data_IF_820672088170
#
_entry.id   IF_820672088170
#
_cell.length_a   1.000
_cell.length_b   1.000
_cell.length_c   1.000
_cell.angle_alpha   90.00
_cell.angle_beta   90.00
_cell.angle_gamma   90.00
#
_symmetry.space_group_name_H-M   'P 1'
#
loop_
_entity.id
_entity.type
_entity.pdbx_description
1 polymer ?
#
# COMPACT_ATOMS: atom_id res chain seq x y z
N UNK A 1 56.90 -4.27 -28.54
CA UNK A 1 56.73 -6.03 -28.09
C UNK A 1 57.60 -5.98 -26.70
N UNK A 2 58.59 -5.05 -26.72
CA UNK A 2 59.69 -5.32 -25.34
C UNK A 2 59.43 -4.46 -24.11
N UNK A 3 58.06 -3.66 -24.20
CA UNK A 3 58.26 -2.48 -23.14
C UNK A 3 57.03 -3.72 -21.84
N UNK A 4 56.58 -4.61 -22.20
CA UNK A 4 55.21 -5.54 -21.19
C UNK A 4 56.16 -6.18 -20.27
N UNK A 5 56.81 -7.18 -20.67
CA UNK A 5 58.05 -7.94 -20.34
C UNK A 5 59.00 -7.70 -19.03
N UNK A 6 59.04 -6.34 -18.65
CA UNK A 6 59.69 -5.63 -17.54
C UNK A 6 58.87 -5.61 -16.37
N UNK A 7 57.81 -4.82 -16.89
CA UNK A 7 56.74 -4.54 -15.75
C UNK A 7 55.88 -6.14 -15.19
N UNK A 8 56.00 -7.13 -15.82
CA UNK A 8 55.51 -8.36 -15.18
C UNK A 8 56.44 -8.49 -14.46
N UNK A 9 57.50 -8.81 -14.54
CA UNK A 9 58.69 -9.34 -13.69
C UNK A 9 58.81 -8.66 -12.65
N UNK A 10 58.63 -7.09 -12.41
CA UNK A 10 58.50 -6.00 -11.37
C UNK A 10 57.35 -6.37 -10.33
N UNK A 11 56.39 -6.75 -11.23
CA UNK A 11 54.94 -7.12 -9.99
C UNK A 11 54.93 -8.26 -9.37
N UNK A 12 55.60 -9.13 -9.84
CA UNK A 12 56.20 -10.43 -9.79
C UNK A 12 56.93 -10.33 -8.54
N UNK A 13 58.06 -9.92 -8.52
CA UNK A 13 59.02 -9.58 -7.59
C UNK A 13 58.61 -8.94 -6.42
N UNK A 14 57.51 -7.98 -6.40
CA UNK A 14 56.63 -6.96 -5.73
C UNK A 14 56.06 -8.11 -5.03
N UNK A 15 54.90 -8.97 -5.34
CA UNK A 15 54.14 -9.74 -5.17
C UNK A 15 54.79 -10.90 -4.19
N UNK A 16 56.33 -11.59 -4.67
CA UNK A 16 56.92 -12.29 -3.93
C UNK A 16 57.35 -11.55 -2.75
N UNK A 17 58.27 -10.37 -2.56
CA UNK A 17 58.56 -10.02 -1.63
C UNK A 17 57.17 -9.20 -0.61
N UNK A 18 55.78 -8.85 -0.92
CA UNK A 18 55.71 -8.77 -0.04
C UNK A 18 54.64 -10.03 0.79
N UNK A 19 54.52 -11.34 -0.11
CA UNK A 19 54.09 -12.51 0.67
C UNK A 19 54.97 -13.05 1.82
N UNK A 20 56.59 -12.99 1.16
CA UNK A 20 57.38 -13.39 2.50
C UNK A 20 57.71 -12.51 3.31
N UNK A 21 57.39 -10.71 3.24
CA UNK A 21 57.40 -10.02 4.06
C UNK A 21 55.86 -10.24 5.21
N UNK A 22 54.78 -10.79 5.12
CA UNK A 22 54.01 -11.23 5.56
C UNK A 22 54.00 -12.47 6.08
N UNK A 23 54.86 -13.56 5.52
CA UNK A 23 54.90 -14.59 6.18
C UNK A 23 56.16 -14.35 7.77
N UNK A 24 57.16 -13.63 6.96
CA UNK A 24 58.33 -13.24 8.16
C UNK A 24 57.89 -12.35 9.16
N UNK A 25 56.61 -11.39 9.13
CA UNK A 25 56.24 -10.75 10.06
C UNK A 25 55.12 -11.21 11.18
N UNK A 26 54.20 -12.38 10.67
CA UNK A 26 53.43 -13.21 11.40
C UNK A 26 54.08 -13.90 12.26
N UNK A 27 55.47 -14.30 11.58
CA UNK A 27 56.06 -15.26 13.15
C UNK A 27 57.33 -14.85 14.09
N UNK A 28 56.37 -14.89 15.12
CA UNK A 28 57.46 -14.54 16.47
C UNK A 28 58.84 -14.80 16.48
N UNK A 29 59.83 -14.07 16.59
CA UNK A 29 61.66 -14.47 16.81
C UNK A 29 61.74 -15.58 17.05
N UNK A 30 62.72 -16.26 16.73
CA UNK A 30 62.53 -17.44 17.27
C UNK A 30 63.95 -17.45 18.67
N UNK A 31 63.60 -18.77 19.45
CA UNK A 31 64.78 -18.49 20.22
C UNK A 31 66.09 -18.60 20.22
N UNK A 32 66.32 -19.05 18.90
CA UNK A 32 67.51 -19.18 18.33
C UNK A 32 68.16 -17.67 18.42
N UNK A 33 67.19 -16.62 17.73
CA UNK A 33 68.02 -15.42 17.59
C UNK A 33 68.68 -14.95 18.47
N UNK A 34 70.16 -14.61 18.50
CA UNK A 34 71.10 -13.81 19.60
C UNK A 34 70.10 -12.93 20.01
N UNK A 35 69.65 -12.18 19.37
CA UNK A 35 68.08 -10.88 20.13
C UNK A 35 67.11 -11.02 21.19
N UNK A 36 66.64 -12.59 20.98
CA UNK A 36 65.87 -13.17 21.78
C UNK A 36 66.62 -13.13 22.91
N UNK A 37 67.62 -14.27 23.08
CA UNK A 37 69.10 -14.41 23.68
C UNK A 37 69.25 -13.29 24.82
N UNK A 38 69.45 -12.42 24.11
CA UNK A 38 70.01 -10.89 24.77
C UNK A 38 68.94 -10.53 25.59
N UNK A 39 67.19 -10.41 25.46
CA UNK A 39 66.44 -9.86 25.77
C UNK A 39 66.18 -11.04 26.97
N UNK A 40 66.27 -12.78 26.83
CA UNK A 40 65.74 -13.35 27.51
C UNK A 40 67.08 -12.63 29.16
N UNK A 41 68.21 -12.52 28.77
CA UNK A 41 68.89 -12.65 29.83
C UNK A 41 69.05 -10.89 30.43
N UNK A 42 68.03 -10.38 29.85
CA UNK A 42 67.82 -9.08 30.74
C UNK A 42 66.07 -9.18 31.15
N UNK A 43 65.85 -10.37 31.82
CA UNK A 43 64.60 -10.27 32.34
C UNK A 43 63.47 -10.76 31.69
N UNK A 44 63.30 -10.14 29.99
CA UNK A 44 62.37 -10.76 29.30
C UNK A 44 61.98 -12.45 29.48
N UNK A 45 60.54 -12.70 29.45
CA UNK A 45 60.09 -13.80 29.46
C UNK A 45 58.83 -13.57 28.09
N UNK A 46 58.33 -14.43 27.22
CA UNK A 46 57.41 -14.43 26.02
C UNK A 46 55.93 -14.43 26.94
N UNK A 47 55.41 -13.33 26.30
CA UNK A 47 53.94 -12.90 27.00
C UNK A 47 54.48 -11.48 27.66
N UNK A 48 55.43 -11.60 27.97
CA UNK A 48 55.88 -9.74 28.96
C UNK A 48 55.99 -9.09 28.42
N UNK A 49 55.29 -7.71 28.37
CA UNK A 49 55.48 -6.45 27.67
C UNK A 49 56.93 -5.85 28.35
N UNK A 50 57.18 -4.83 27.62
CA UNK A 50 58.82 -4.31 28.18
C UNK A 50 58.12 -3.02 28.83
N UNK A 51 59.12 -2.40 30.12
CA UNK A 51 58.31 -1.27 30.57
C UNK A 51 58.22 -1.57 32.09
N UNK A 52 58.37 -0.20 32.67
CA UNK A 52 58.57 -0.47 34.46
C UNK A 52 56.82 -1.19 34.63
N UNK A 53 56.97 -2.05 35.50
CA UNK A 53 55.54 -2.84 36.14
C UNK A 53 55.19 -1.74 36.90
N UNK A 54 54.29 -1.77 37.02
CA UNK A 54 53.09 -0.92 38.68
C UNK A 54 53.28 -1.73 40.08
N UNK A 55 53.21 -3.01 39.44
CA UNK A 55 52.90 -4.16 40.39
C UNK A 55 54.00 -5.36 40.42
N UNK A 56 54.07 -6.25 41.23
CA UNK A 56 55.09 -7.34 41.19
C UNK A 56 53.64 -8.56 40.18
N UNK A 57 52.84 -8.86 39.68
CA UNK A 57 51.89 -9.35 39.16
C UNK A 57 51.84 -8.69 37.72
N UNK A 58 52.29 -7.66 37.47
CA UNK A 58 52.05 -6.39 36.40
C UNK A 58 52.75 -7.56 35.20
N UNK A 59 52.66 -8.07 34.17
CA UNK A 59 52.94 -7.94 33.20
C UNK A 59 53.25 -7.41 32.26
N UNK A 60 53.12 -6.13 32.43
CA UNK A 60 53.60 -4.54 31.98
C UNK A 60 52.49 -4.35 31.15
N UNK A 61 52.37 -2.81 31.02
CA UNK A 61 51.18 -1.87 29.99
C UNK A 61 51.67 -1.92 28.37
N UNK A 62 52.76 -2.35 28.15
CA UNK A 62 53.78 -1.79 27.06
C UNK A 62 53.14 -2.54 25.96
N UNK A 63 52.83 -2.08 25.04
CA UNK A 63 52.70 -2.72 23.39
C UNK A 63 53.00 -4.29 23.02
N UNK A 64 52.91 -5.25 22.91
CA UNK A 64 52.90 -6.77 23.17
C UNK A 64 53.07 -7.26 21.42
N UNK A 65 52.21 -6.27 20.24
CA UNK A 65 52.25 -6.73 18.99
C UNK A 65 53.26 -5.56 18.47
N UNK A 66 53.94 -5.45 17.31
CA UNK A 66 53.90 -4.35 16.84
C UNK A 66 53.16 -3.60 15.65
N UNK A 67 53.44 -2.78 15.98
CA UNK A 67 52.87 -1.84 15.08
C UNK A 67 52.07 -1.98 13.79
N UNK A 68 51.02 -2.60 13.36
CA UNK A 68 51.12 -3.01 11.59
C UNK A 68 51.07 -1.38 10.92
N UNK A 69 52.19 -1.77 9.59
CA UNK A 69 52.44 -0.83 8.91
C UNK A 69 52.11 -0.87 7.28
N UNK A 70 51.09 0.27 7.84
CA UNK A 70 50.66 -0.12 5.97
C UNK A 70 51.41 0.75 5.11
N UNK A 71 52.01 -0.18 4.12
CA UNK A 71 52.67 -0.07 3.09
C UNK A 71 52.00 0.22 1.75
N UNK A 72 52.31 1.66 1.14
CA UNK A 72 51.18 2.19 -0.11
C UNK A 72 51.70 1.68 -1.12
N UNK A 73 50.25 0.29 -1.99
CA UNK A 73 51.59 0.14 -3.12
C UNK A 73 51.66 1.04 -4.48
N UNK A 74 50.18 2.01 -4.25
CA UNK A 74 49.93 3.54 -5.46
C UNK A 74 51.06 4.43 -5.13
N UNK A 75 51.43 4.72 -5.83
CA UNK A 75 51.88 6.51 -6.10
C UNK A 75 50.19 7.65 -5.87
N UNK A 76 49.47 7.21 -5.40
CA UNK A 76 48.28 7.99 -5.32
C UNK A 76 48.34 8.61 -3.96
N UNK A 77 47.98 10.51 -4.34
CA UNK A 77 48.09 10.92 -2.67
C UNK A 77 47.33 10.53 -1.43
N UNK A 78 47.70 10.91 -0.63
CA UNK A 78 47.11 10.63 0.86
C UNK A 78 45.86 11.03 0.93
N UNK A 79 44.98 10.29 1.35
CA UNK A 79 43.54 10.26 1.39
C UNK A 79 42.79 10.27 0.06
N UNK A 80 43.03 10.20 -1.00
CA UNK A 80 42.71 10.02 -2.76
C UNK A 80 41.50 8.52 -2.34
N UNK A 81 42.03 7.11 -2.03
CA UNK A 81 41.12 5.83 -1.63
C UNK A 81 39.97 6.15 -1.02
N UNK A 82 39.65 7.23 0.01
CA UNK A 82 39.02 7.46 1.12
C UNK A 82 38.05 8.15 0.20
N UNK A 83 38.69 9.54 -0.47
CA UNK A 83 37.74 10.55 -1.09
C UNK A 83 36.87 9.62 -2.39
N UNK A 84 37.45 8.75 -3.09
CA UNK A 84 36.80 8.07 -4.29
C UNK A 84 35.53 7.40 -3.27
N UNK A 85 36.52 6.47 -2.76
CA UNK A 85 35.32 5.73 -1.81
C UNK A 85 34.13 6.71 -1.54
N UNK A 86 34.06 7.56 -0.47
CA UNK A 86 32.61 8.65 -0.47
C UNK A 86 32.29 9.23 -1.42
N UNK A 87 32.90 9.74 -2.48
CA UNK A 87 32.27 10.04 -4.05
C UNK A 87 31.40 8.67 -4.23
N UNK A 88 32.02 7.38 -4.44
CA UNK A 88 31.19 6.34 -4.51
C UNK A 88 30.06 6.20 -3.84
N UNK A 89 29.84 6.00 -2.66
CA UNK A 89 28.94 5.82 -1.64
C UNK A 89 28.20 7.05 -2.20
N UNK A 90 28.16 8.22 -2.16
CA UNK A 90 27.11 9.36 -1.98
C UNK A 90 26.55 9.41 -3.73
N UNK A 91 27.34 8.50 -4.58
CA UNK A 91 26.85 8.37 -5.70
C UNK A 91 25.91 7.09 -5.72
N UNK A 92 25.90 6.42 -5.24
CA UNK A 92 24.52 5.31 -5.11
C UNK A 92 23.66 5.45 -4.32
N UNK A 93 24.00 6.67 -2.76
CA UNK A 93 22.77 7.11 -2.73
C UNK A 93 21.80 8.03 -2.92
N UNK A 94 22.46 8.73 -4.25
CA UNK A 94 21.55 9.60 -4.73
C UNK A 94 20.98 8.63 -5.97
N UNK A 95 21.56 7.22 -6.38
CA UNK A 95 20.52 6.81 -7.46
C UNK A 95 19.37 6.02 -6.47
N UNK A 96 19.93 5.60 -5.30
CA UNK A 96 19.11 4.66 -4.31
C UNK A 96 17.67 5.45 -3.82
N UNK A 97 17.95 6.85 -3.65
CA UNK A 97 17.19 7.98 -3.35
C UNK A 97 15.88 8.49 -4.56
N UNK A 98 16.52 8.55 -5.79
CA UNK A 98 15.54 8.85 -7.06
C UNK A 98 15.01 7.51 -7.35
N UNK A 99 15.63 6.13 -7.46
CA UNK A 99 14.71 5.14 -7.12
C UNK A 99 13.66 4.52 -5.91
N UNK A 100 13.85 4.96 -4.84
CA UNK A 100 13.25 5.04 -3.86
C UNK A 100 11.76 5.96 -4.30
N UNK A 101 12.45 7.47 -4.65
CA UNK A 101 11.07 8.65 -5.36
C UNK A 101 9.96 8.19 -6.46
N UNK A 102 10.66 7.29 -7.11
CA UNK A 102 9.65 6.48 -8.13
C UNK A 102 8.81 5.49 -8.07
N UNK A 103 8.84 4.86 -6.67
CA UNK A 103 9.22 3.99 -6.40
C UNK A 103 7.66 4.26 -5.47
N UNK A 104 7.75 5.37 -4.70
CA UNK A 104 6.78 6.21 -3.42
C UNK A 104 5.46 6.36 -4.69
N UNK A 105 5.66 7.51 -6.00
CA UNK A 105 5.26 7.58 -7.18
C UNK A 105 4.67 7.09 -7.55
N UNK A 106 4.80 5.40 -8.18
CA UNK A 106 4.39 4.22 -8.45
C UNK A 106 3.24 3.58 -7.22
N UNK A 107 3.64 3.89 -6.00
CA UNK A 107 2.62 3.16 -4.75
C UNK A 107 1.21 4.27 -4.91
N UNK A 108 1.79 5.78 -4.71
CA UNK A 108 0.30 6.92 -5.04
C UNK A 108 0.10 6.53 -5.75
N UNK A 109 -0.12 6.55 -7.33
CA UNK A 109 -0.52 6.13 -8.19
C UNK A 109 -1.51 5.29 -8.51
N UNK A 110 -0.68 4.10 -7.09
CA UNK A 110 -1.81 2.56 -7.26
C UNK A 110 -2.90 2.76 -6.62
N UNK A 111 -2.51 3.29 -5.27
CA UNK A 111 -3.07 3.77 -4.44
C UNK A 111 -4.69 4.74 -4.89
N UNK A 112 -4.35 5.89 -5.61
CA UNK A 112 -5.32 6.31 -6.29
C UNK A 112 -6.51 5.58 -6.95
N UNK A 113 -5.74 4.75 -7.98
CA UNK A 113 -6.35 4.13 -8.81
C UNK A 113 -7.54 3.21 -8.25
N UNK A 114 -7.19 2.37 -7.11
CA UNK A 114 -7.90 1.77 -6.07
C UNK A 114 -8.83 2.71 -5.14
N UNK A 115 -8.87 3.64 -5.03
CA UNK A 115 -9.64 4.62 -4.16
C UNK A 115 -10.35 4.88 -5.50
N UNK A 116 -10.35 5.54 -6.68
CA UNK A 116 -11.40 5.80 -7.73
C UNK A 116 -12.15 4.46 -8.15
N UNK A 117 -11.36 3.26 -8.16
CA UNK A 117 -12.17 1.77 -8.70
C UNK A 117 -12.64 1.52 -7.35
N UNK A 118 -12.80 1.60 -6.52
CA UNK A 118 -13.66 1.48 -5.24
C UNK A 118 -14.60 2.71 -4.95
N UNK A 119 -14.45 3.45 -4.66
CA UNK A 119 -15.44 4.56 -5.35
C UNK A 119 -17.05 4.30 -6.20
N UNK A 120 -16.49 3.91 -7.07
CA UNK A 120 -17.18 3.76 -8.65
C UNK A 120 -17.85 1.90 -8.84
N UNK A 121 -17.57 1.27 -7.82
CA UNK A 121 -18.09 -0.07 -7.24
C UNK A 121 -19.25 0.72 -6.49
N UNK A 122 -18.61 1.17 -5.17
CA UNK A 122 -19.75 1.61 -4.17
C UNK A 122 -20.97 1.96 -4.76
N UNK A 123 -20.93 3.82 -5.19
CA UNK A 123 -22.14 3.95 -5.86
C UNK A 123 -23.03 2.93 -6.81
N UNK A 124 -22.37 1.92 -7.82
CA UNK A 124 -23.35 0.64 -8.37
C UNK A 124 -23.46 0.29 -7.46
N UNK A 125 -22.93 0.05 -6.56
CA UNK A 125 -23.76 -0.94 -5.15
C UNK A 125 -24.79 -0.72 -4.77
N UNK A 126 -24.23 0.61 -4.13
CA UNK A 126 -25.98 1.78 -3.64
C UNK A 126 -26.68 1.52 -4.52
N UNK A 127 -26.41 2.05 -5.67
CA UNK A 127 -27.99 2.09 -6.81
C UNK A 127 -28.59 0.43 -7.01
N UNK A 128 -27.86 -0.63 -6.94
CA UNK A 128 -28.57 -1.82 -6.95
C UNK A 128 -28.95 -2.74 -5.85
N UNK A 129 -28.43 -1.77 -4.40
CA UNK A 129 -29.13 -2.25 -3.26
C UNK A 129 -30.88 -1.25 -3.34
N UNK A 130 -30.65 -0.47 -3.93
CA UNK A 130 -31.69 0.82 -3.63
C UNK A 130 -32.76 -0.06 -4.43
N UNK A 131 -32.57 -0.93 -5.98
CA UNK A 131 -33.77 -0.85 -7.02
C UNK A 131 -33.98 -1.98 -6.19
N UNK A 132 -32.72 -2.72 -5.97
CA UNK A 132 -33.46 -4.38 -5.17
C UNK A 132 -34.47 -4.18 -3.89
N UNK A 133 -34.46 -2.79 -3.03
CA UNK A 133 -35.33 -2.89 -2.56
C UNK A 133 -36.36 -2.12 -2.89
N UNK A 134 -36.84 -1.21 -4.03
CA UNK A 134 -38.01 -0.88 -4.75
C UNK A 134 -38.96 -1.89 -4.79
N UNK A 135 -37.94 -2.72 -5.65
CA UNK A 135 -38.69 -4.24 -6.24
C UNK A 135 -39.23 -4.73 -5.13
N UNK A 136 -38.78 -5.24 -3.70
CA UNK A 136 -39.06 -5.83 -2.77
C UNK A 136 -40.32 -5.00 -2.13
N UNK A 137 -40.46 -3.91 -1.90
CA UNK A 137 -41.32 -2.88 -1.10
C UNK A 137 -42.81 -2.83 -2.47
N UNK A 138 -42.56 -2.97 -3.58
CA UNK A 138 -43.81 -2.98 -4.41
C UNK A 138 -44.31 -4.08 -4.01
N UNK A 139 -43.59 -5.28 -4.06
CA UNK A 139 -44.27 -6.63 -3.96
C UNK A 139 -44.78 -6.66 -2.76
N UNK A 140 -44.28 -6.39 -1.47
CA UNK A 140 -44.42 -6.47 0.03
C UNK A 140 -46.06 -5.50 0.16
N UNK A 141 -45.86 -4.04 -0.29
CA UNK A 141 -47.18 -3.22 -0.41
C UNK A 141 -48.05 -3.59 -0.61
N UNK A 142 -47.75 -4.16 -1.86
CA UNK A 142 -48.90 -4.76 -2.67
C UNK A 142 -49.63 -6.08 -1.88
N UNK A 143 -49.01 -6.92 -1.32
CA UNK A 143 -49.46 -7.92 -0.59
C UNK A 143 -50.63 -7.52 0.64
N UNK A 144 -50.08 -6.14 0.98
CA UNK A 144 -50.46 -5.55 2.85
C UNK A 144 -51.69 -5.03 1.83
N UNK A 145 -51.89 -4.77 0.54
CA UNK A 145 -53.33 -4.18 -0.02
C UNK A 145 -52.96 -2.58 0.40
N UNK A 146 -51.67 -2.29 0.33
CA UNK A 146 -51.07 -0.39 -0.43
C UNK A 146 -51.48 -0.47 -1.56
N UNK A 147 -51.97 0.34 -2.19
CA UNK A 147 -52.63 0.90 -3.16
C UNK A 147 -51.17 2.11 -3.99
N UNK A 148 -51.07 2.49 -2.75
CA UNK A 148 -49.63 4.04 -3.38
C UNK A 148 -48.75 3.82 -2.18
N UNK A 149 -47.09 4.08 -2.57
CA UNK A 149 -46.10 4.20 -2.17
C UNK A 149 -46.18 5.35 -0.95
N UNK A 150 -45.81 4.78 0.61
CA UNK A 150 -45.96 6.33 1.49
C UNK A 150 -45.08 7.02 1.04
N UNK A 151 -43.94 6.83 0.58
CA UNK A 151 -43.03 7.49 -0.13
C UNK A 151 -43.09 7.92 -1.60
N UNK A 152 -42.97 9.07 -2.66
CA UNK A 152 -43.82 8.35 -3.76
C UNK A 152 -42.39 7.85 -4.76
N UNK A 153 -41.40 8.06 -4.66
CA UNK A 153 -40.01 7.18 -4.93
C UNK A 153 -40.21 5.96 -4.76
N UNK A 154 -40.13 5.25 -3.77
CA UNK A 154 -40.30 3.82 -3.03
C UNK A 154 -40.45 3.08 -4.48
N UNK A 155 -41.33 3.49 -5.06
CA UNK A 155 -42.15 2.97 -6.02
C UNK A 155 -41.56 3.39 -7.60
N UNK A 156 -41.31 2.20 -8.31
CA UNK A 156 -40.87 2.99 -10.02
C UNK A 156 -42.11 3.58 -10.94
N UNK A 157 -41.58 4.72 -11.05
CA UNK A 157 -42.29 5.15 -12.19
C UNK A 157 -42.02 5.10 -13.86
N UNK A 158 -43.20 4.95 -14.60
CA UNK A 158 -42.76 4.79 -16.01
C UNK A 158 -43.47 5.86 -17.09
N UNK A 159 -43.02 6.36 -17.89
CA UNK A 159 -43.35 7.55 -18.67
C UNK A 159 -44.47 7.30 -19.24
N UNK A 160 -45.63 7.55 -19.85
CA UNK A 160 -46.24 7.24 -20.61
C UNK A 160 -46.50 8.34 -21.67
N UNK A 161 -46.19 7.95 -23.18
CA UNK A 161 -46.66 8.95 -23.84
C UNK A 161 -48.50 8.97 -24.12
N UNK A 162 -49.12 9.94 -24.13
CA UNK A 162 -49.88 10.14 -24.46
C UNK A 162 -50.23 10.16 -25.71
N UNK A 163 -50.17 9.08 -26.36
CA UNK A 163 -50.15 9.01 -28.20
C UNK A 163 -51.48 9.67 -28.30
N UNK A 164 -52.10 10.88 -28.57
CA UNK A 164 -53.26 11.49 -29.41
C UNK A 164 -52.80 11.29 -30.70
N UNK A 165 -52.92 9.93 -30.66
CA UNK A 165 -53.42 9.00 -32.72
C UNK A 165 -54.32 9.29 -33.17
N UNK A 166 -55.24 9.83 -33.08
CA UNK A 166 -56.68 10.51 -33.65
C UNK A 166 -56.73 12.02 -34.19
N UNK A 167 -55.59 12.74 -34.31
CA UNK A 167 -55.72 13.97 -35.38
C UNK A 167 -54.56 14.53 -35.76
N UNK A 168 -54.35 13.10 -36.80
CA UNK A 168 -53.22 13.75 -38.11
C UNK A 168 -53.96 15.21 -39.45
N UNK A 169 -53.90 16.17 -38.43
CA UNK A 169 -54.76 16.94 -39.48
C UNK A 169 -53.65 18.01 -38.79
N UNK A 170 -52.51 18.84 -39.76
CA UNK A 170 -52.18 19.82 -39.58
C UNK A 170 -51.70 21.15 -38.32
N UNK A 171 -50.60 21.24 -38.04
CA UNK A 171 -50.01 22.20 -37.62
C UNK A 171 -48.61 22.69 -38.26
N UNK A 172 -48.20 23.86 -38.83
CA UNK A 172 -46.67 24.94 -38.85
C UNK A 172 -45.81 24.29 -38.16
N UNK A 173 -44.29 24.88 -38.29
CA UNK A 173 -43.55 24.93 -38.28
C UNK A 173 -43.51 26.18 -37.20
N UNK A 174 -43.47 25.86 -35.56
CA UNK A 174 -43.25 27.04 -34.93
C UNK A 174 -44.29 27.36 -33.43
N UNK A 175 -44.71 25.79 -33.16
CA UNK A 175 -44.77 25.67 -31.72
C UNK A 175 -44.24 25.11 -30.88
N UNK A 176 -43.92 25.68 -29.80
CA UNK A 176 -42.88 25.56 -28.14
C UNK A 176 -43.15 24.00 -27.88
N UNK A 177 -43.01 22.77 -28.26
CA UNK A 177 -43.70 21.38 -28.07
C UNK A 177 -42.48 21.10 -26.51
N UNK A 178 -43.00 21.74 -25.26
CA UNK A 178 -43.25 20.87 -23.99
C UNK A 178 -44.15 20.25 -23.87
N UNK A 179 -44.67 19.18 -24.64
CA UNK A 179 -45.19 18.00 -24.07
C UNK A 179 -45.11 17.82 -22.14
N UNK A 180 -46.13 17.67 -21.84
CA UNK A 180 -46.15 17.96 -19.90
C UNK A 180 -45.85 15.90 -20.43
N UNK A 181 -45.16 15.61 -19.57
CA UNK A 181 -44.34 14.30 -19.64
C UNK A 181 -45.32 13.89 -18.21
N UNK A 182 -46.30 12.81 -18.21
CA UNK A 182 -46.71 12.69 -17.27
C UNK A 182 -46.25 10.93 -17.05
N UNK A 183 -46.01 10.92 -15.72
CA UNK A 183 -45.60 9.53 -14.87
C UNK A 183 -46.42 9.14 -14.74
N UNK A 184 -46.66 7.75 -14.22
CA UNK A 184 -47.32 6.53 -13.48
C UNK A 184 -46.78 5.72 -13.03
N UNK A 185 -46.99 5.13 -11.67
CA UNK A 185 -46.98 3.84 -11.33
C UNK A 185 -47.29 2.80 -11.81
N UNK A 186 -46.75 1.27 -11.48
CA UNK A 186 -47.66 -0.23 -12.36
C UNK A 186 -48.24 -0.24 -12.26
N UNK A 187 -49.33 0.23 -11.49
CA UNK A 187 -50.85 0.28 -10.83
C UNK A 187 -51.58 1.56 -11.81
N UNK A 188 -51.20 2.17 -12.37
CA UNK A 188 -51.59 3.24 -13.60
C UNK A 188 -52.36 4.40 -12.42
N UNK A 189 -51.72 4.73 -11.32
CA UNK A 189 -51.96 5.82 -10.56
C UNK A 189 -50.42 6.84 -10.62
N UNK A 190 -51.01 8.46 -10.80
CA UNK A 190 -50.11 9.07 -11.55
C UNK A 190 -48.91 9.63 -10.13
N UNK A 191 -47.69 9.03 -10.86
CA UNK A 191 -46.53 9.04 -9.71
C UNK A 191 -45.64 10.02 -10.27
N UNK A 192 -44.76 11.24 -9.52
CA UNK A 192 -43.73 11.98 -10.29
C UNK A 192 -43.03 11.11 -11.03
N UNK A 193 -42.28 12.86 -11.50
CA UNK A 193 -40.71 12.04 -12.02
C UNK A 193 -39.77 11.42 -11.54
N UNK A 194 -39.38 10.21 -12.52
CA UNK A 194 -38.39 8.98 -12.14
C UNK A 194 -36.99 10.16 -11.49
N UNK A 195 -36.58 9.51 -10.23
CA UNK A 195 -34.97 10.21 -10.05
C UNK A 195 -34.28 9.42 -10.81
N UNK A 196 -33.09 10.22 -11.22
CA UNK A 196 -32.02 9.71 -11.83
C UNK A 196 -31.09 9.24 -10.96
N UNK A 197 -31.30 8.32 -10.32
CA UNK A 197 -29.90 7.73 -9.11
C UNK A 197 -28.82 7.86 -9.37
N UNK A 198 -28.25 7.56 -10.95
CA UNK A 198 -26.88 7.71 -11.33
C UNK A 198 -26.14 8.89 -11.49
N UNK A 199 -27.07 10.09 -11.19
CA UNK A 199 -26.66 11.44 -11.17
C UNK A 199 -26.75 12.14 -10.08
N UNK A 200 -27.09 10.93 -8.74
CA UNK A 200 -26.89 11.42 -7.59
C UNK A 200 -25.43 11.37 -6.99
N UNK A 201 -24.61 12.53 -5.65
CA UNK A 201 -24.12 11.89 -4.78
C UNK A 201 -24.23 10.66 -4.02
N UNK A 202 -22.74 9.79 -3.56
CA UNK A 202 -23.24 8.62 -3.19
C UNK A 202 -23.96 9.38 -1.74
N UNK A 203 -23.27 9.98 -1.06
CA UNK A 203 -24.32 10.98 0.29
C UNK A 203 -25.89 10.59 -0.06
N UNK A 204 -26.10 11.22 -0.68
CA UNK A 204 -27.72 10.79 -0.88
C UNK A 204 -28.01 9.37 -1.27
N UNK A 205 -27.52 9.33 -2.01
CA UNK A 205 -27.99 7.15 -2.81
C UNK A 205 -27.70 6.21 -1.40
N UNK A 206 -26.69 6.90 -0.02
CA UNK A 206 -26.94 5.96 1.02
C UNK A 206 -27.90 6.35 1.97
N UNK A 207 -28.15 8.14 1.84
CA UNK A 207 -29.44 8.18 3.12
C UNK A 207 -31.00 7.90 2.33
N UNK A 208 -30.91 7.64 0.81
CA UNK A 208 -31.90 6.87 -0.07
C UNK A 208 -31.93 6.09 0.41
N UNK A 209 -31.22 4.70 0.67
CA UNK A 209 -30.84 3.28 0.40
C UNK A 209 -31.37 2.89 2.22
N UNK A 210 -31.00 3.85 3.13
CA UNK A 210 -31.37 3.82 4.61
C UNK A 210 -32.76 3.90 4.75
N UNK A 211 -33.51 4.99 3.96
CA UNK A 211 -34.90 5.39 3.97
C UNK A 211 -35.83 4.39 3.49
N UNK A 212 -35.27 3.59 2.74
CA UNK A 212 -36.72 2.62 1.87
C UNK A 212 -36.11 1.45 2.82
N UNK A 213 -34.81 0.85 3.33
CA UNK A 213 -34.37 -0.20 3.89
C UNK A 213 -34.87 0.06 5.48
N UNK A 214 -34.86 1.08 6.36
CA UNK A 214 -35.87 1.59 7.52
C UNK A 214 -37.48 1.41 7.44
N UNK A 215 -38.23 1.73 6.00
CA UNK A 215 -39.16 1.38 5.87
C UNK A 215 -39.65 -0.13 5.76
N UNK A 216 -38.85 -0.77 5.06
CA UNK A 216 -39.22 -2.30 4.91
C UNK A 216 -38.90 -2.88 6.06
N UNK A 217 -38.23 -2.87 7.11
CA UNK A 217 -37.64 -3.08 8.21
C UNK A 217 -38.84 -2.74 9.35
N UNK A 218 -39.30 -1.27 9.32
CA UNK A 218 -40.50 -0.78 9.86
C UNK A 218 -42.30 -1.49 9.81
N UNK A 219 -42.55 -1.13 8.52
CA UNK A 219 -43.48 -1.32 7.93
C UNK A 219 -43.95 -3.25 7.69
N UNK A 220 -42.75 -3.64 7.45
CA UNK A 220 -43.03 -4.98 6.78
C UNK A 220 -42.47 -6.08 7.67
N UNK A 221 -41.21 -5.76 8.38
CA UNK A 221 -40.61 -6.39 9.11
C UNK A 221 -39.43 -7.33 8.07
N UNK A 222 -39.07 -6.45 7.34
CA UNK A 222 -38.06 -7.42 6.09
C UNK A 222 -37.05 -6.97 6.21
N UNK A 223 -35.78 -7.85 5.95
CA UNK A 223 -34.49 -7.40 5.87
C UNK A 223 -33.93 -7.61 4.82
N UNK A 224 -33.69 -6.81 3.76
CA UNK A 224 -33.01 -7.18 1.85
C UNK A 224 -31.64 -8.09 2.35
N UNK A 225 -30.96 -7.88 3.30
CA UNK A 225 -29.66 -8.68 3.35
C UNK A 225 -29.69 -9.75 3.89
N UNK A 226 -31.05 -10.04 4.81
CA UNK A 226 -30.91 -11.53 5.07
C UNK A 226 -31.84 -12.53 3.82
N UNK A 227 -32.37 -11.25 3.39
CA UNK A 227 -33.30 -12.13 2.45
C UNK A 227 -34.65 -12.69 2.84
N UNK A 228 -35.44 -12.41 4.31
CA UNK A 228 -36.69 -12.95 5.14
C UNK A 228 -37.04 -11.89 5.63
N UNK A 229 -38.32 -12.11 6.15
CA UNK A 229 -39.62 -11.67 6.87
C UNK A 229 -39.40 -12.46 8.23
N UNK A 230 -39.74 -10.70 8.98
CA UNK A 230 -40.08 -11.75 10.59
C UNK A 230 -41.15 -11.53 11.07
N UNK A 231 -41.33 -12.75 11.75
CA UNK A 231 -42.53 -12.65 12.48
C UNK A 231 -43.28 -10.95 13.99
N UNK A 232 -42.18 -10.57 14.60
CA UNK A 232 -41.61 -9.80 15.31
C UNK A 232 -40.55 -8.65 15.38
N UNK A 233 -40.61 -7.55 16.12
CA UNK A 233 -39.59 -6.89 15.74
C UNK A 233 -38.56 -6.88 16.83
N UNK A 234 -38.70 -7.71 18.01
CA UNK A 234 -37.96 -8.69 18.44
C UNK A 234 -37.38 -9.60 18.05
N UNK A 235 -37.86 -10.11 16.88
CA UNK A 235 -37.20 -11.21 16.28
C UNK A 235 -35.61 -10.26 14.99
N UNK A 236 -36.26 -9.06 14.51
CA UNK A 236 -35.78 -8.77 13.55
C UNK A 236 -34.53 -7.81 14.49
N UNK A 237 -34.75 -7.75 15.72
CA UNK A 237 -33.31 -7.13 16.02
C UNK A 237 -32.60 -8.19 16.53
N UNK A 238 -33.24 -9.18 17.03
CA UNK A 238 -32.38 -10.41 17.93
C UNK A 238 -31.13 -11.14 16.59
N UNK A 239 -32.02 -11.26 15.27
CA UNK A 239 -31.40 -12.36 14.21
C UNK A 239 -30.92 -11.54 13.39
N UNK A 240 -30.87 -10.22 13.23
CA UNK A 240 -30.74 -9.66 12.03
C UNK A 240 -29.19 -9.00 12.55
N UNK A 241 -28.22 -8.85 11.88
CA UNK A 241 -27.02 -8.33 12.30
C UNK A 241 -26.86 -6.64 12.33
N UNK A 242 -27.82 -6.19 11.17
CA UNK A 242 -28.03 -4.55 11.37
C UNK A 242 -29.04 -4.17 10.24
N UNK A 243 -28.61 -2.89 9.96
CA UNK A 243 -29.83 -2.01 9.19
C UNK A 243 -28.20 -1.80 7.73
N UNK A 244 -27.40 -2.14 7.57
CA UNK A 244 -26.29 -1.69 6.69
C UNK A 244 -26.18 -3.08 6.03
N UNK A 245 -25.50 -2.85 4.75
CA UNK A 245 -24.65 -3.97 4.16
C UNK A 245 -23.75 -4.76 4.55
N UNK A 246 -22.75 -3.49 5.37
CA UNK A 246 -21.33 -3.96 5.81
C UNK A 246 -21.75 -4.65 7.42
N UNK A 247 -22.72 -4.56 7.81
CA UNK A 247 -23.10 -5.73 8.84
C UNK A 247 -23.19 -7.38 8.55
N UNK A 248 -23.36 -7.42 7.27
CA UNK A 248 -24.18 -8.89 7.01
C UNK A 248 -23.28 -9.24 5.90
N UNK A 249 -21.94 -8.17 5.31
CA UNK A 249 -21.05 -9.12 5.16
C UNK A 249 -20.10 -9.40 5.94
N UNK A 250 -20.30 -10.46 6.23
CA UNK A 250 -19.26 -11.78 6.48
C UNK A 250 -17.55 -11.73 5.53
N UNK A 251 -16.84 -11.29 6.19
CA UNK A 251 -15.75 -11.32 6.36
C UNK A 251 -15.03 -12.82 6.30
N UNK A 252 -15.46 -13.37 4.84
CA UNK A 252 -15.08 -14.67 4.61
C UNK A 252 -13.64 -14.80 4.99
N UNK A 253 -12.94 -15.27 6.30
CA UNK A 253 -11.49 -15.64 6.49
C UNK A 253 -11.29 -16.32 5.48
#
# INVERSE_FOLDING_TARGET
>A
MAEGRGGEIEEQTRSAERTLREEALSKPVPETSKGFALMAKMGFKPGMSLGKKKDENDLGSGIREPLPVEVKSTRTGLGHANEQEQQAKLRIQREMERMKRRAEQHVELTEEYRKRKRGMSSTKDLIRDILASRKICVELDLRTNMEEPEVPWFWKSYYKQTNTDDFASNCDEDDDCSEELKYYYANGKEAPQEERFDELPNEILQERLLHITGYLRDAHRYCIWCGCQFENFEELESYCPGQDRQAHDSIDE
#
